data_IF_470311076488
#
_entry.id   IF_470311076488
#
_cell.length_a   1.000
_cell.length_b   1.000
_cell.length_c   1.000
_cell.angle_alpha   90.00
_cell.angle_beta   90.00
_cell.angle_gamma   90.00
#
_symmetry.space_group_name_H-M   'P 1'
#
loop_
_entity.id
_entity.type
_entity.pdbx_description
1 polymer ?
#
# COMPACT_ATOMS: atom_id res chain seq x y z
N UNK A 1 12.98 7.56 21.20
CA UNK A 1 11.95 8.53 20.32
C UNK A 1 10.76 8.59 20.39
N UNK A 2 9.59 9.59 19.94
CA UNK A 2 8.26 9.43 20.68
C UNK A 2 7.11 8.77 19.87
N UNK A 3 6.41 8.32 20.02
CA UNK A 3 5.95 7.74 18.72
C UNK A 3 4.34 8.36 18.28
N UNK A 4 3.81 9.11 18.93
CA UNK A 4 2.62 10.40 18.71
C UNK A 4 3.45 11.62 18.99
N UNK A 5 2.97 12.67 17.63
CA UNK A 5 2.76 13.86 17.53
C UNK A 5 3.93 14.59 16.51
N UNK A 6 4.37 15.37 16.97
CA UNK A 6 5.13 16.52 16.17
C UNK A 6 6.66 16.08 16.27
N UNK A 7 6.97 15.72 15.30
CA UNK A 7 8.67 15.19 14.73
C UNK A 7 8.75 13.43 15.67
N UNK A 8 7.59 13.07 15.70
CA UNK A 8 8.04 12.01 16.52
C UNK A 8 7.74 10.13 15.16
N UNK A 9 7.81 9.37 16.01
CA UNK A 9 8.49 7.72 14.72
C UNK A 9 6.71 8.42 13.73
N UNK A 10 5.90 8.46 14.13
CA UNK A 10 4.66 8.93 12.97
C UNK A 10 4.48 9.79 11.99
N UNK A 11 5.34 10.99 12.56
CA UNK A 11 5.88 11.70 11.88
C UNK A 11 6.82 11.66 10.29
N UNK A 12 7.15 10.74 10.93
CA UNK A 12 8.76 10.02 9.61
C UNK A 12 7.79 9.45 8.83
N UNK A 13 7.28 8.05 9.35
CA UNK A 13 6.25 7.37 9.10
C UNK A 13 5.02 7.95 7.77
N UNK A 14 4.99 8.81 8.46
CA UNK A 14 3.73 9.61 7.43
C UNK A 14 4.57 9.79 5.68
N UNK A 15 5.74 10.56 6.04
CA UNK A 15 6.28 11.12 4.97
C UNK A 15 6.81 10.02 3.96
N UNK A 16 7.35 9.07 4.83
CA UNK A 16 7.79 7.91 4.47
C UNK A 16 6.55 7.13 3.05
N UNK A 17 5.72 6.79 4.17
CA UNK A 17 4.71 6.21 3.79
C UNK A 17 3.53 7.19 2.11
N UNK A 18 3.94 7.97 2.44
CA UNK A 18 3.36 9.14 1.33
C UNK A 18 4.23 8.70 -0.14
N UNK A 19 5.87 9.02 0.30
CA UNK A 19 6.54 8.70 -0.70
C UNK A 19 6.42 7.20 -1.43
N UNK A 20 6.29 6.48 0.07
CA UNK A 20 6.23 5.13 -0.95
C UNK A 20 5.14 4.92 -1.99
N UNK A 21 3.84 5.43 -1.48
CA UNK A 21 2.67 5.44 -1.91
C UNK A 21 3.03 6.28 -3.87
N UNK A 22 3.47 7.51 -3.86
CA UNK A 22 3.38 8.47 -4.88
C UNK A 22 5.02 7.60 -5.78
N UNK A 23 6.14 6.37 -5.25
CA UNK A 23 7.25 6.23 -5.86
C UNK A 23 6.14 5.04 -6.38
N UNK A 24 5.15 4.50 -6.17
CA UNK A 24 4.91 3.23 -6.53
C UNK A 24 3.88 3.64 -7.62
N UNK A 25 2.89 5.15 -7.36
CA UNK A 25 2.30 5.19 -8.54
C UNK A 25 3.05 5.72 -9.89
N UNK A 26 4.11 6.41 -9.49
CA UNK A 26 5.30 7.46 -10.38
C UNK A 26 5.98 5.98 -11.18
N UNK A 27 6.85 5.01 -10.59
CA UNK A 27 7.20 3.77 -11.51
C UNK A 27 6.24 3.10 -12.11
N UNK A 28 5.17 2.63 -11.76
CA UNK A 28 4.17 2.11 -12.53
C UNK A 28 3.52 2.56 -13.69
N UNK A 29 3.27 3.84 -13.78
CA UNK A 29 2.70 4.93 -14.88
C UNK A 29 4.07 5.43 -15.40
N UNK A 30 5.17 5.46 -15.07
CA UNK A 30 7.06 5.37 -16.32
C UNK A 30 6.96 4.08 -16.54
N UNK A 31 6.63 2.66 -16.32
CA UNK A 31 6.71 1.63 -17.01
C UNK A 31 6.03 1.95 -18.25
N UNK A 32 4.48 1.55 -17.36
CA UNK A 32 3.31 1.90 -18.42
C UNK A 32 3.82 2.64 -19.91
N UNK A 33 4.51 4.03 -19.63
CA UNK A 33 4.21 5.11 -20.44
C UNK A 33 5.30 4.52 -21.45
N UNK A 34 6.56 4.13 -20.64
CA UNK A 34 7.65 3.23 -21.83
C UNK A 34 6.94 2.35 -22.75
N UNK A 35 6.74 2.03 -22.25
CA UNK A 35 6.25 0.03 -22.66
C UNK A 35 5.59 0.68 -24.18
N UNK A 36 4.53 1.89 -23.66
CA UNK A 36 3.50 2.75 -24.75
C UNK A 36 3.83 3.14 -25.86
N UNK A 37 5.16 3.98 -25.13
CA UNK A 37 6.27 4.78 -26.47
C UNK A 37 7.18 4.02 -26.96
N UNK A 38 7.21 2.76 -26.73
CA UNK A 38 8.50 2.06 -27.27
C UNK A 38 9.83 2.39 -26.20
N UNK A 39 9.50 2.86 -25.58
CA UNK A 39 11.09 3.38 -25.03
C UNK A 39 11.78 2.29 -23.99
N UNK A 40 12.53 1.14 -24.47
CA UNK A 40 12.59 0.00 -24.02
C UNK A 40 13.50 -0.84 -24.95
N UNK A 41 14.34 -1.42 -23.99
CA UNK A 41 15.11 -2.56 -25.26
C UNK A 41 14.68 -4.10 -24.87
N UNK A 42 14.28 -4.75 -25.60
CA UNK A 42 14.13 -5.90 -25.50
C UNK A 42 15.31 -7.01 -25.46
N UNK A 43 16.18 -7.47 -24.02
CA UNK A 43 16.91 -8.25 -24.32
C UNK A 43 16.47 -10.02 -24.12
N UNK A 44 16.47 -10.92 -24.96
CA UNK A 44 16.12 -12.23 -24.37
C UNK A 44 14.47 -12.58 -23.56
N UNK A 45 13.70 -11.70 -24.52
CA UNK A 45 12.36 -11.74 -23.49
C UNK A 45 11.63 -10.74 -22.11
N UNK A 46 12.83 -9.68 -22.19
CA UNK A 46 13.34 -8.70 -21.20
C UNK A 46 12.88 -7.84 -21.53
N UNK A 47 12.33 -6.75 -21.39
CA UNK A 47 12.65 -5.59 -21.43
C UNK A 47 13.37 -4.99 -20.27
N UNK A 48 14.22 -3.62 -20.74
CA UNK A 48 14.53 -3.22 -20.17
C UNK A 48 14.50 -1.45 -20.65
N UNK A 49 14.45 -0.75 -19.17
CA UNK A 49 13.83 0.34 -19.74
C UNK A 49 15.50 1.15 -18.69
N UNK A 50 16.04 2.30 -19.34
CA UNK A 50 16.72 2.93 -18.96
C UNK A 50 16.25 4.07 -17.92
N UNK A 51 16.66 4.28 -16.66
CA UNK A 51 16.45 5.46 -16.09
C UNK A 51 17.04 6.93 -16.61
N UNK A 52 16.04 7.76 -16.93
CA UNK A 52 16.46 9.43 -17.80
C UNK A 52 17.90 9.72 -16.89
N UNK A 53 17.62 10.09 -15.75
CA UNK A 53 18.85 10.37 -15.07
C UNK A 53 19.72 9.96 -14.44
N UNK A 54 19.90 8.12 -14.57
CA UNK A 54 20.40 7.37 -14.01
C UNK A 54 21.18 6.59 -15.29
N UNK A 55 21.52 6.17 -16.40
CA UNK A 55 21.87 5.13 -17.88
C UNK A 55 22.01 4.14 -17.25
N UNK A 56 23.07 3.82 -16.23
CA UNK A 56 23.70 3.04 -15.71
C UNK A 56 22.23 1.92 -14.87
N UNK A 57 21.36 2.48 -14.55
CA UNK A 57 20.58 1.94 -14.00
C UNK A 57 19.00 1.31 -14.78
N UNK A 58 18.48 0.07 -14.45
CA UNK A 58 17.17 -0.73 -15.83
C UNK A 58 16.38 -1.30 -14.68
N UNK A 59 15.16 -0.72 -15.22
CA UNK A 59 14.48 -1.52 -15.01
C UNK A 59 13.97 -2.49 -15.77
N UNK A 60 14.16 -3.77 -14.93
CA UNK A 60 13.95 -4.96 -16.00
C UNK A 60 12.40 -5.98 -15.58
N UNK A 61 11.72 -6.56 -16.48
CA UNK A 61 10.93 -7.38 -16.59
C UNK A 61 10.92 -8.29 -17.61
N UNK A 62 9.86 -9.43 -17.42
CA UNK A 62 9.58 -10.16 -18.44
C UNK A 62 8.53 -9.04 -19.33
N UNK A 63 8.94 -9.30 -20.83
CA UNK A 63 8.13 -8.59 -21.63
C UNK A 63 6.96 -9.94 -22.06
N UNK A 64 6.07 -9.80 -21.19
CA UNK A 64 4.74 -10.78 -21.05
C UNK A 64 3.56 -9.55 -20.40
N UNK A 65 2.50 -10.22 -21.27
CA UNK A 65 1.15 -9.32 -21.27
C UNK A 65 0.62 -9.62 -19.80
N UNK A 66 0.50 -10.96 -19.47
CA UNK A 66 0.30 -11.23 -17.85
C UNK A 66 0.93 -10.50 -16.87
N UNK A 67 2.38 -10.80 -17.06
CA UNK A 67 3.35 -9.89 -16.16
C UNK A 67 3.24 -9.14 -16.17
N UNK A 68 3.14 -8.27 -17.20
CA UNK A 68 2.97 -7.11 -17.05
C UNK A 68 1.50 -6.31 -16.59
N UNK A 69 0.44 -6.89 -16.60
CA UNK A 69 -0.57 -6.63 -16.04
C UNK A 69 -0.28 -6.99 -14.66
N UNK A 70 -0.14 -8.05 -13.92
CA UNK A 70 0.25 -8.51 -12.38
C UNK A 70 1.46 -7.86 -12.10
N UNK A 71 2.21 -7.07 -12.56
CA UNK A 71 3.31 -6.23 -11.85
C UNK A 71 2.47 -4.42 -11.55
N UNK A 72 1.58 -4.22 -12.96
CA UNK A 72 0.67 -3.07 -12.70
C UNK A 72 -0.28 -3.33 -11.25
N UNK A 73 -0.89 -4.22 -11.52
CA UNK A 73 -1.85 -4.08 -10.36
C UNK A 73 -2.05 -4.47 -8.98
N UNK A 74 -0.21 -5.08 -8.91
CA UNK A 74 0.37 -4.95 -7.52
C UNK A 74 1.24 -3.39 -7.16
N UNK A 75 1.78 -3.44 -7.80
CA UNK A 75 2.20 -1.95 -7.80
C UNK A 75 1.03 -0.73 -7.57
N UNK A 76 0.18 -0.67 -8.31
CA UNK A 76 -1.55 0.08 -7.82
C UNK A 76 -1.77 -0.15 -6.46
N UNK A 77 -2.44 -1.47 -5.97
CA UNK A 77 -2.32 -2.06 -4.94
C UNK A 77 -1.49 -1.39 -3.51
N UNK A 78 0.04 -1.00 -4.29
CA UNK A 78 0.90 -1.15 -3.19
C UNK A 78 1.06 0.71 -2.83
N UNK A 79 0.73 1.23 -4.17
CA UNK A 79 0.24 2.92 -3.69
C UNK A 79 -1.16 3.20 -2.83
N UNK A 80 -2.08 2.34 -3.74
CA UNK A 80 -3.07 2.78 -2.48
C UNK A 80 -2.81 2.14 -1.06
N UNK A 81 -1.90 1.08 -0.81
CA UNK A 81 -1.84 0.75 0.60
C UNK A 81 -1.02 1.65 1.51
N UNK A 82 0.01 2.27 0.92
CA UNK A 82 0.59 3.23 1.57
C UNK A 82 0.14 4.43 1.26
N UNK A 83 -0.55 4.85 0.74
CA UNK A 83 -1.65 5.89 0.95
C UNK A 83 -2.28 5.88 1.96
N UNK A 84 -3.29 4.55 1.99
CA UNK A 84 -3.81 4.74 3.09
C UNK A 84 -3.20 4.29 4.67
N UNK A 85 -2.28 4.18 4.58
CA UNK A 85 -0.87 3.54 5.59
C UNK A 85 -0.97 5.42 5.95
N UNK A 86 -0.65 6.16 5.13
CA UNK A 86 0.20 7.28 5.36
C UNK A 86 -1.12 8.09 6.30
N UNK A 87 -2.61 8.29 5.95
CA UNK A 87 -3.63 8.31 6.36
C UNK A 87 -3.59 8.19 7.75
N UNK A 88 -3.60 7.25 8.34
CA UNK A 88 -3.37 6.59 9.80
C UNK A 88 -1.78 7.54 10.52
N UNK A 89 -0.88 7.16 9.59
CA UNK A 89 0.25 8.48 10.28
C UNK A 89 0.15 9.50 10.05
N UNK A 90 -0.65 10.45 9.33
CA UNK A 90 -1.07 11.97 9.51
C UNK A 90 -1.88 11.76 10.25
N UNK A 91 -2.70 11.34 11.25
CA UNK A 91 -3.50 11.24 12.42
C UNK A 91 -2.71 11.15 13.60
N UNK A 92 -1.60 9.92 13.64
CA UNK A 92 -1.23 10.09 14.57
C UNK A 92 -0.05 10.76 15.22
N UNK A 93 0.42 11.80 13.73
CA UNK A 93 1.12 12.97 14.63
C UNK A 93 -0.13 14.40 15.16
N UNK A 94 -0.51 14.13 14.52
CA UNK A 94 -1.95 15.24 15.42
C UNK A 94 -2.44 15.08 17.16
N UNK A 95 -2.43 16.17 17.38
CA UNK A 95 -2.59 16.67 18.56
C UNK A 95 -3.90 15.49 19.15
N UNK A 96 -4.76 15.11 19.04
CA UNK A 96 -5.80 14.58 18.85
C UNK A 96 -5.99 12.97 18.12
N UNK A 97 -5.71 12.22 18.93
CA UNK A 97 -5.77 10.99 18.49
C UNK A 97 -6.88 9.77 18.12
N UNK A 98 -7.61 10.33 19.57
CA UNK A 98 -9.00 9.09 18.55
C UNK A 98 -9.72 10.26 18.29
N UNK A 99 -10.08 10.21 17.00
CA UNK A 99 -11.21 10.94 16.13
C UNK A 99 -11.33 9.86 15.32
N UNK A 100 -12.77 10.30 14.76
CA UNK A 100 -13.59 9.34 13.80
C UNK A 100 -12.70 9.20 12.68
N UNK A 101 -12.01 9.98 11.93
CA UNK A 101 -11.24 10.22 10.81
C UNK A 101 -10.24 9.05 11.18
N UNK A 102 -9.60 8.84 11.99
CA UNK A 102 -8.62 7.67 12.76
C UNK A 102 -9.21 6.43 12.39
N UNK A 103 -10.49 6.44 12.77
CA UNK A 103 -11.21 4.96 12.92
C UNK A 103 -11.74 4.57 11.46
N UNK A 104 -12.04 5.75 10.46
CA UNK A 104 -12.39 5.43 9.26
C UNK A 104 -11.15 4.97 8.54
N UNK A 105 -9.86 5.31 8.91
CA UNK A 105 -8.87 5.39 8.20
C UNK A 105 -8.05 3.74 8.43
N UNK A 106 -8.32 3.66 9.69
CA UNK A 106 -8.37 2.14 10.38
C UNK A 106 -9.25 1.15 9.75
N UNK A 107 -10.45 1.48 9.30
CA UNK A 107 -11.20 0.57 8.95
C UNK A 107 -11.18 0.13 7.53
N UNK A 108 -10.49 1.02 6.85
CA UNK A 108 -10.16 1.39 5.49
C UNK A 108 -9.33 0.67 5.18
N UNK A 109 -8.44 0.32 6.12
CA UNK A 109 -6.91 -0.37 6.13
C UNK A 109 -7.31 -1.46 6.42
N UNK A 110 -8.35 -1.87 7.40
CA UNK A 110 -8.46 -3.51 7.29
C UNK A 110 -8.97 -3.98 6.16
N UNK A 111 -10.07 -3.69 5.56
CA UNK A 111 -10.83 -4.02 4.40
C UNK A 111 -9.63 -4.35 3.39
N UNK A 112 -9.03 -3.53 3.23
CA UNK A 112 -7.83 -3.62 2.32
C UNK A 112 -6.65 -4.59 2.06
N UNK A 113 -6.85 -5.08 3.57
CA UNK A 113 -6.43 -6.47 3.89
C UNK A 113 -7.15 -7.77 4.00
N UNK A 114 -8.16 -7.86 4.46
CA UNK A 114 -9.31 -8.95 4.32
C UNK A 114 -9.93 -8.95 3.59
N UNK A 115 -10.10 -8.03 2.62
CA UNK A 115 -11.35 -8.38 1.22
C UNK A 115 -10.34 -7.64 -0.19
N UNK A 116 -9.43 -6.26 -0.48
CA UNK A 116 -9.04 -6.32 -1.55
C UNK A 116 -7.98 -6.58 -1.84
N UNK A 117 -7.14 -6.79 -0.75
CA UNK A 117 -5.72 -7.74 -1.48
C UNK A 117 -5.86 -9.27 -1.65
N UNK A 118 -6.58 -10.20 -1.09
CA UNK A 118 -7.43 -11.34 -1.00
C UNK A 118 -8.05 -11.95 -2.44
N UNK A 119 -9.15 -10.63 -2.92
CA UNK A 119 -9.59 -10.64 -4.56
C UNK A 119 -8.32 -10.18 -5.13
N UNK A 120 -7.40 -9.42 -4.74
CA UNK A 120 -6.25 -9.57 -5.98
C UNK A 120 -5.41 -10.41 -6.18
N UNK A 121 -4.82 -11.18 -5.08
CA UNK A 121 -4.19 -12.28 -5.31
C UNK A 121 -5.00 -13.73 -6.16
N UNK A 122 -6.67 -13.73 -6.04
CA UNK A 122 -6.90 -14.43 -6.32
C UNK A 122 -7.53 -14.22 -8.10
N UNK A 123 -7.25 -12.78 -8.72
CA UNK A 123 -7.19 -12.35 -9.77
C UNK A 123 -6.19 -12.40 -10.53
N UNK A 124 -4.88 -11.96 -9.82
CA UNK A 124 -3.61 -12.49 -10.47
C UNK A 124 -3.35 -13.75 -10.29
N UNK A 125 -3.70 -14.40 -9.54
CA UNK A 125 -2.97 -15.94 -9.37
C UNK A 125 -3.80 -17.11 -10.34
N UNK A 126 -4.86 -16.68 -10.52
CA UNK A 126 -6.04 -17.39 -11.09
C UNK A 126 -7.01 -17.17 -12.83
N UNK A 127 -6.62 -15.36 -12.69
CA UNK A 127 -7.15 -14.98 -14.06
C UNK A 127 -5.89 -14.54 -14.78
N UNK A 128 -5.04 -13.83 -14.40
CA UNK A 128 -3.94 -12.95 -14.59
C UNK A 128 -3.12 -14.11 -15.11
N UNK A 129 -2.25 -14.87 -14.17
CA UNK A 129 -1.22 -15.95 -14.27
C UNK A 129 -1.49 -17.32 -15.06
N UNK A 130 -2.75 -17.23 -14.63
CA UNK A 130 -3.36 -18.78 -14.79
C UNK A 130 -2.71 -19.98 -13.76
N UNK A 131 -2.14 -19.59 -13.03
CA UNK A 131 -1.65 -20.57 -11.99
C UNK A 131 -2.14 -22.02 -11.48
N UNK A 132 -1.74 -23.25 -11.69
CA UNK A 132 -2.12 -24.34 -11.53
C UNK A 132 -2.56 -24.43 -9.72
N UNK A 133 -1.42 -24.10 -8.60
CA UNK A 133 -1.40 -23.92 -7.70
C UNK A 133 -1.20 -22.77 -6.91
N UNK A 134 -0.96 -22.76 -5.67
CA UNK A 134 -0.69 -21.98 -4.27
C UNK A 134 0.47 -21.32 -3.84
N UNK A 135 1.00 -20.83 -4.77
CA UNK A 135 2.39 -20.73 -4.72
C UNK A 135 2.06 -19.23 -4.12
N UNK A 136 2.77 -18.77 -3.05
CA UNK A 136 2.69 -17.40 -2.83
C UNK A 136 1.67 -17.15 -1.23
N UNK A 137 0.79 -18.34 -0.94
CA UNK A 137 -0.32 -17.97 0.18
C UNK A 137 0.28 -18.07 1.15
N UNK A 138 1.27 -17.50 1.43
CA UNK A 138 1.84 -16.64 2.72
C UNK A 138 1.81 -15.75 3.23
N UNK A 139 1.76 -15.00 1.75
CA UNK A 139 1.43 -13.53 1.41
C UNK A 139 0.01 -13.33 1.66
N UNK A 140 -0.79 -13.76 1.51
CA UNK A 140 -2.31 -13.86 1.51
C UNK A 140 -3.03 -13.92 3.25
N UNK A 141 -2.38 -15.28 3.74
CA UNK A 141 -2.52 -15.46 5.31
C UNK A 141 -1.79 -14.37 5.86
N UNK A 142 -0.62 -13.47 5.47
CA UNK A 142 -0.01 -12.27 6.13
C UNK A 142 -0.82 -11.23 6.53
N UNK A 143 -1.37 -10.96 5.37
CA UNK A 143 -2.26 -9.83 4.73
C UNK A 143 -3.53 -10.10 5.82
N UNK A 144 -4.05 -10.98 5.76
CA UNK A 144 -5.28 -11.18 6.40
C UNK A 144 -5.16 -11.14 8.00
N UNK A 145 -4.40 -11.80 8.49
CA UNK A 145 -3.91 -11.70 9.83
C UNK A 145 -3.62 -10.11 10.34
N UNK A 146 -2.89 -9.28 9.28
CA UNK A 146 -2.74 -8.35 9.97
C UNK A 146 -4.28 -7.06 9.62
N UNK A 147 -4.90 -7.22 8.20
CA UNK A 147 -6.42 -7.32 8.96
C UNK A 147 -7.13 -7.22 9.81
N UNK A 148 -6.96 -8.14 10.69
CA UNK A 148 -7.48 -9.07 11.65
C UNK A 148 -7.05 -7.74 12.86
N UNK A 149 -5.83 -7.98 13.22
CA UNK A 149 -4.79 -6.85 13.82
C UNK A 149 -5.61 -5.84 13.56
N UNK A 150 -5.69 -5.02 12.85
CA UNK A 150 -5.75 -3.67 12.71
C UNK A 150 -7.70 -3.31 12.83
N UNK A 151 -8.58 -4.52 12.48
CA UNK A 151 -9.89 -4.23 13.43
C UNK A 151 -10.08 -3.78 14.77
N UNK A 152 -8.95 -4.87 15.40
CA UNK A 152 -8.48 -4.90 17.08
C UNK A 152 -8.24 -3.32 17.31
N UNK A 153 -7.03 -2.80 16.90
CA UNK A 153 -6.78 -1.32 16.92
C UNK A 153 -8.04 -0.44 16.33
N UNK A 154 -8.69 -1.03 15.47
CA UNK A 154 -9.89 0.11 14.85
C UNK A 154 -11.00 0.17 16.25
N UNK A 155 -11.19 -1.09 17.05
CA UNK A 155 -12.41 -1.15 18.02
C UNK A 155 -11.31 -0.36 19.32
N UNK A 156 -10.30 -0.56 19.69
CA UNK A 156 -9.88 0.15 20.69
C UNK A 156 -10.05 1.79 20.35
N UNK A 157 -9.42 2.13 18.79
CA UNK A 157 -10.11 4.13 18.99
C UNK A 157 -11.13 4.06 19.00
N UNK A 158 -11.87 3.42 18.54
CA UNK A 158 -13.44 3.56 18.57
C UNK A 158 -13.95 3.91 19.99
N UNK A 159 -13.29 2.78 20.77
CA UNK A 159 -13.49 3.22 22.35
C UNK A 159 -12.49 4.02 23.05
N UNK A 160 -11.37 4.92 22.51
CA UNK A 160 -10.84 6.03 23.07
C UNK A 160 -11.67 7.35 22.47
N UNK A 161 -12.14 6.61 21.69
CA UNK A 161 -13.07 8.26 20.75
C UNK A 161 -14.71 8.25 21.90
N UNK A 162 -14.86 7.39 22.21
CA UNK A 162 -16.60 7.23 23.15
C UNK A 162 -15.47 7.71 24.80
N UNK A 163 -14.54 7.24 25.35
CA UNK A 163 -14.15 7.85 26.45
C UNK A 163 -13.38 9.53 26.10
N UNK A 164 -12.99 10.10 25.41
CA UNK A 164 -12.26 11.40 24.94
C UNK A 164 -13.75 12.37 24.64
N UNK A 165 -14.86 11.98 24.00
CA UNK A 165 -16.04 12.41 24.48
C UNK A 165 -16.45 13.01 25.87
N UNK A 166 -16.62 11.39 26.21
CA UNK A 166 -17.70 11.55 27.47
C UNK A 166 -16.59 12.60 28.69
N UNK A 167 -15.24 12.37 28.44
CA UNK A 167 -14.63 13.80 29.34
C UNK A 167 -14.55 14.89 28.84
N UNK A 168 -14.62 15.06 27.75
CA UNK A 168 -14.86 17.06 27.23
C UNK A 168 -15.96 17.48 27.14
N UNK A 169 -17.15 16.72 27.54
CA UNK A 169 -18.47 16.65 28.34
C UNK A 169 -18.52 17.41 29.47
N UNK A 170 -17.63 16.70 30.56
CA UNK A 170 -17.60 16.87 32.17
C UNK A 170 -17.10 18.15 32.52
N UNK A 171 -16.16 18.94 31.83
CA UNK A 171 -15.51 20.03 32.03
C UNK A 171 -16.26 21.29 31.38
#
# INVERSE_FOLDING_TARGET
>A
MKLFGTKSLSHYLFYGSTLAAIGSILLVGFILLSLALGNYTLIENRFQISIPLFPELFIKGFYEQNIIVAITLVMFYFGVFFYVLSLIFKSFKSEKLFTEKVVKSLNRFAILNLVVFPALYIIIHFVVMKKSGYNDIHNLILSLILGVFILFIAAIFKRGLKVQNENDLTI
#
